data_IF_511826561555
#
_entry.id   IF_511826561555
#
_cell.length_a   1.000
_cell.length_b   1.000
_cell.length_c   1.000
_cell.angle_alpha   90.00
_cell.angle_beta   90.00
_cell.angle_gamma   90.00
#
_symmetry.space_group_name_H-M   'P 1'
#
loop_
_entity.id
_entity.type
_entity.pdbx_description
1 polymer ?
#
# COMPACT_ATOMS: atom_id res chain seq x y z
N UNK A 1 -17.05 -1.35 4.17
CA UNK A 1 -16.29 -0.72 5.53
C UNK A 1 -16.87 0.83 5.28
N UNK A 2 -16.65 1.64 4.61
CA UNK A 2 -16.71 3.16 4.63
C UNK A 2 -18.22 3.30 4.75
N UNK A 3 -19.37 2.34 3.71
CA UNK A 3 -21.00 2.90 3.31
C UNK A 3 -21.78 2.21 4.80
N UNK A 4 -20.94 1.45 5.53
CA UNK A 4 -21.61 1.12 6.60
C UNK A 4 -21.19 1.18 7.83
N UNK A 5 -20.43 1.65 8.62
CA UNK A 5 -19.87 2.28 9.56
C UNK A 5 -19.93 4.17 9.38
N UNK A 6 -21.81 4.59 9.39
CA UNK A 6 -21.93 5.66 9.14
C UNK A 6 -21.46 5.71 11.08
N UNK A 7 -20.39 6.22 10.77
CA UNK A 7 -20.10 7.22 11.93
C UNK A 7 -20.86 8.81 11.64
N UNK A 8 -22.20 8.98 12.32
CA UNK A 8 -22.77 10.21 12.12
C UNK A 8 -22.06 11.27 12.35
N UNK A 9 -21.03 10.59 13.46
CA UNK A 9 -20.13 12.08 13.93
C UNK A 9 -18.43 11.70 14.38
N UNK A 10 -17.70 12.32 14.44
CA UNK A 10 -16.34 11.80 14.37
C UNK A 10 -15.94 13.54 15.61
N UNK A 11 -15.82 13.03 16.93
CA UNK A 11 -15.50 14.18 17.50
C UNK A 11 -14.03 15.07 17.22
N UNK A 12 -13.17 13.74 16.85
CA UNK A 12 -11.35 14.39 16.55
C UNK A 12 -10.92 13.27 15.66
N UNK A 13 -10.42 13.66 14.63
CA UNK A 13 -9.12 13.20 14.03
C UNK A 13 -8.10 13.85 14.16
N UNK A 14 -7.00 13.09 14.49
CA UNK A 14 -5.39 13.92 14.18
C UNK A 14 -4.87 12.49 13.20
N UNK A 15 -4.17 13.65 12.21
CA UNK A 15 -3.93 13.43 11.19
C UNK A 15 -1.97 13.49 11.21
N UNK A 16 -1.02 12.67 10.60
CA UNK A 16 0.38 12.81 10.79
C UNK A 16 0.43 11.74 9.73
N UNK A 17 1.84 12.26 9.67
CA UNK A 17 3.15 11.08 8.35
C UNK A 17 2.81 11.22 7.16
N UNK A 18 2.11 12.47 7.08
CA UNK A 18 2.23 13.01 5.31
C UNK A 18 0.65 12.47 4.56
N UNK A 19 0.83 11.62 3.22
CA UNK A 19 0.12 10.96 2.28
C UNK A 19 -0.55 10.11 2.61
N UNK A 20 -1.75 10.43 2.32
CA UNK A 20 -2.92 8.96 2.59
C UNK A 20 -2.93 8.26 1.37
N UNK A 21 -2.75 7.20 0.85
CA UNK A 21 -3.12 6.47 -0.33
C UNK A 21 -4.29 5.71 -0.46
N UNK A 22 -4.78 5.47 0.51
CA UNK A 22 -6.45 5.14 0.41
C UNK A 22 -7.28 5.92 0.21
N UNK A 23 -7.82 5.91 -1.57
CA UNK A 23 -8.92 6.85 -1.58
C UNK A 23 -10.18 6.92 -1.27
N UNK A 24 -10.67 5.64 -0.68
CA UNK A 24 -11.99 4.90 0.21
C UNK A 24 -11.92 5.68 1.60
N UNK A 25 -10.83 5.79 2.01
CA UNK A 25 -10.18 6.69 3.21
C UNK A 25 -10.45 7.83 3.55
N UNK A 26 -10.17 8.75 2.10
CA UNK A 26 -10.00 9.82 2.19
C UNK A 26 -11.56 10.41 1.94
N UNK A 27 -12.33 9.69 1.09
CA UNK A 27 -13.61 9.68 0.63
C UNK A 27 -14.71 9.89 1.79
N UNK A 28 -14.39 8.72 2.51
CA UNK A 28 -15.18 8.47 3.84
C UNK A 28 -14.78 9.74 5.15
N UNK A 29 -13.75 10.16 4.82
CA UNK A 29 -13.53 11.24 6.17
C UNK A 29 -14.45 12.38 5.39
N UNK A 30 -13.95 12.71 4.13
CA UNK A 30 -14.85 14.07 3.60
C UNK A 30 -15.82 14.11 3.64
N UNK A 31 -16.95 12.83 3.95
CA UNK A 31 -18.11 12.76 3.96
C UNK A 31 -18.73 12.34 5.20
N UNK A 32 -18.04 12.27 6.80
CA UNK A 32 -18.61 12.63 7.78
C UNK A 32 -18.32 13.61 8.25
N UNK A 33 -19.24 13.92 9.18
CA UNK A 33 -19.29 15.63 10.21
C UNK A 33 -18.05 15.09 11.50
N UNK A 34 -17.03 15.83 11.08
CA UNK A 34 -15.73 15.95 11.51
C UNK A 34 -15.98 17.21 12.35
N UNK A 35 -16.24 17.19 13.96
CA UNK A 35 -15.75 18.41 15.00
C UNK A 35 -14.46 18.90 14.56
N UNK A 36 -13.97 18.21 14.84
CA UNK A 36 -12.17 19.08 14.77
C UNK A 36 -11.22 18.06 14.36
N UNK A 37 -10.39 18.59 13.05
CA UNK A 37 -9.23 17.50 12.55
C UNK A 37 -7.93 18.81 12.52
N UNK A 38 -7.29 17.66 13.44
CA UNK A 38 -5.57 18.38 13.49
C UNK A 38 -4.45 17.36 12.70
N UNK A 39 -4.25 18.49 12.21
CA UNK A 39 -2.92 17.80 11.27
C UNK A 39 -1.35 18.26 12.05
N UNK A 40 -0.63 17.07 12.57
CA UNK A 40 1.04 17.26 13.17
C UNK A 40 2.05 16.95 11.96
N UNK A 41 2.30 18.39 12.07
CA UNK A 41 3.35 18.32 10.96
C UNK A 41 4.58 19.32 11.55
N UNK A 42 6.08 19.39 11.05
CA UNK A 42 7.22 20.00 11.34
C UNK A 42 7.09 21.54 10.68
N UNK A 43 6.19 21.03 9.56
CA UNK A 43 6.32 22.26 8.52
C UNK A 43 5.46 23.93 9.03
N UNK A 44 4.39 23.59 10.05
CA UNK A 44 3.26 24.35 9.89
C UNK A 44 2.11 24.55 8.83
N UNK A 45 2.58 23.97 7.52
CA UNK A 45 1.78 24.30 6.50
C UNK A 45 0.88 23.34 6.11
N UNK A 46 -0.29 24.40 6.26
CA UNK A 46 -2.14 23.10 6.04
C UNK A 46 -1.78 22.21 4.71
N UNK A 47 -2.06 21.16 5.23
CA UNK A 47 -2.24 19.84 3.83
C UNK A 47 -3.88 19.34 4.41
N UNK A 48 -4.94 19.83 3.76
CA UNK A 48 -6.24 19.84 4.84
C UNK A 48 -6.51 18.67 3.32
N UNK A 49 -6.26 17.37 3.05
CA UNK A 49 -6.76 16.38 2.60
C UNK A 49 -8.19 15.51 2.95
N UNK A 50 -8.59 16.05 3.88
CA UNK A 50 -10.04 15.55 4.35
C UNK A 50 -10.73 16.96 3.93
N UNK A 51 -10.82 17.96 4.06
CA UNK A 51 -11.35 19.08 3.84
C UNK A 51 -12.75 19.80 5.17
N UNK A 52 -11.57 19.19 6.49
CA UNK A 52 -12.13 19.35 7.59
C UNK A 52 -10.87 20.23 8.59
N UNK A 53 -9.95 20.45 8.28
CA UNK A 53 -9.11 20.79 9.05
C UNK A 53 -9.52 22.25 9.74
N UNK A 54 -9.37 22.05 11.41
CA UNK A 54 -9.40 22.97 12.40
C UNK A 54 -8.20 23.59 12.85
N UNK A 55 -7.40 22.31 12.62
CA UNK A 55 -5.83 22.89 13.71
C UNK A 55 -5.01 22.42 12.73
N UNK A 56 -3.48 23.03 13.46
CA UNK A 56 -1.99 22.63 13.07
C UNK A 56 -1.28 21.67 14.41
N UNK A 57 -0.74 21.33 14.54
CA UNK A 57 0.35 21.65 15.70
C UNK A 57 1.65 20.87 15.23
N UNK A 58 2.45 22.26 15.08
CA UNK A 58 3.98 22.24 14.53
C UNK A 58 4.75 21.15 15.43
N UNK A 59 4.97 20.34 15.26
CA UNK A 59 6.00 19.31 15.81
C UNK A 59 6.07 17.65 15.02
N UNK A 60 7.16 17.02 15.76
CA UNK A 60 6.89 15.58 15.24
C UNK A 60 6.31 15.10 15.86
N UNK A 61 6.14 13.59 15.31
CA UNK A 61 4.90 12.91 15.77
C UNK A 61 5.00 12.62 16.79
N UNK A 62 6.48 12.04 17.19
CA UNK A 62 6.75 11.34 18.44
C UNK A 62 6.74 12.47 19.79
N UNK A 63 7.03 13.36 19.55
CA UNK A 63 7.08 14.37 20.75
C UNK A 63 5.83 15.03 21.13
N UNK A 64 4.98 14.95 19.57
CA UNK A 64 3.21 15.65 19.88
C UNK A 64 2.17 14.23 20.81
N UNK A 65 2.33 13.05 19.92
CA UNK A 65 2.10 11.33 20.64
C UNK A 65 3.10 11.26 22.23
N UNK A 66 3.65 11.48 22.37
CA UNK A 66 4.51 11.64 24.01
C UNK A 66 3.73 12.18 24.85
N UNK A 67 3.35 13.95 24.61
CA UNK A 67 2.98 14.86 25.53
C UNK A 67 1.23 14.55 25.68
N UNK A 68 0.93 13.83 24.54
CA UNK A 68 -0.60 13.66 24.36
C UNK A 68 -1.17 12.40 25.26
N UNK A 69 0.25 11.14 25.32
CA UNK A 69 -0.03 10.13 26.19
C UNK A 69 0.03 10.66 27.72
N UNK A 70 0.93 11.29 28.08
CA UNK A 70 1.65 11.88 29.37
C UNK A 70 0.08 12.93 30.29
N UNK A 71 -0.46 13.48 28.61
CA UNK A 71 -1.61 14.05 29.34
C UNK A 71 -2.97 13.66 29.41
N UNK A 72 -2.81 12.84 29.15
CA UNK A 72 -4.21 11.43 28.87
C UNK A 72 -4.24 10.44 30.14
N UNK A 73 -3.01 9.96 30.40
CA UNK A 73 -2.52 9.02 31.64
C UNK A 73 -3.60 9.25 32.93
N UNK A 74 -3.56 10.00 33.02
CA UNK A 74 -4.70 10.62 34.14
C UNK A 74 -5.85 10.71 34.32
N UNK A 75 -6.24 10.52 32.84
CA UNK A 75 -8.06 11.20 32.54
C UNK A 75 -8.50 9.81 32.33
N UNK A 76 -9.10 9.44 33.03
CA UNK A 76 -9.82 8.18 32.64
C UNK A 76 -10.74 8.10 31.34
N UNK A 77 -10.14 8.46 30.72
CA UNK A 77 -10.57 8.47 29.21
C UNK A 77 -10.98 6.64 29.26
N UNK A 78 -12.20 6.30 28.81
CA UNK A 78 -12.86 4.94 28.42
C UNK A 78 -12.62 5.13 27.35
N UNK A 79 -11.57 4.61 26.08
CA UNK A 79 -11.34 4.22 24.69
C UNK A 79 -12.47 2.98 24.00
N UNK A 80 -13.34 2.40 25.07
CA UNK A 80 -13.84 1.12 24.79
C UNK A 80 -14.56 1.28 23.59
N UNK A 81 -15.54 1.90 23.73
CA UNK A 81 -16.37 2.39 22.54
C UNK A 81 -15.93 2.11 20.86
N UNK A 82 -15.43 3.20 20.59
CA UNK A 82 -14.69 3.09 19.41
C UNK A 82 -13.62 1.99 19.44
N UNK A 83 -12.60 1.53 20.36
CA UNK A 83 -11.72 -0.11 20.15
C UNK A 83 -12.89 -1.65 19.72
N UNK A 84 -14.05 -1.39 20.84
CA UNK A 84 -15.12 -2.09 20.72
C UNK A 84 -15.93 -2.38 19.22
N UNK A 85 -15.99 -1.38 18.53
CA UNK A 85 -16.64 -1.13 17.40
C UNK A 85 -15.61 -1.47 16.15
N UNK A 86 -14.39 -1.11 16.10
CA UNK A 86 -13.46 -1.43 14.89
C UNK A 86 -12.87 -2.87 14.81
N UNK A 87 -12.76 -3.50 15.99
CA UNK A 87 -11.63 -4.47 16.22
C UNK A 87 -12.17 -5.53 15.66
N UNK A 88 -13.66 -6.02 16.01
CA UNK A 88 -14.32 -7.34 14.91
C UNK A 88 -13.80 -6.97 13.48
N UNK A 89 -14.05 -5.76 12.76
CA UNK A 89 -13.93 -5.74 11.81
C UNK A 89 -12.35 -6.00 11.23
N UNK A 90 -11.42 -5.34 12.06
CA UNK A 90 -10.03 -5.25 11.77
C UNK A 90 -9.90 -6.58 12.07
N UNK A 91 -10.21 -7.38 12.90
CA UNK A 91 -9.83 -8.80 13.60
C UNK A 91 -10.27 -9.78 11.79
N UNK A 92 -11.28 -9.77 11.50
CA UNK A 92 -12.05 -10.70 10.29
C UNK A 92 -11.57 -10.19 9.09
N UNK A 93 -11.07 -8.82 8.90
CA UNK A 93 -10.19 -8.71 7.67
C UNK A 93 -9.15 -8.95 7.75
N UNK A 94 -8.14 -8.97 8.65
CA UNK A 94 -6.84 -9.96 8.62
C UNK A 94 -6.85 -10.87 9.02
N UNK A 95 -7.69 -11.76 8.87
CA UNK A 95 -7.87 -13.28 9.18
C UNK A 95 -8.43 -14.13 7.58
N UNK A 96 -8.94 -12.47 6.98
CA UNK A 96 -9.61 -13.01 5.98
C UNK A 96 -8.56 -12.91 4.87
N UNK A 97 -7.31 -11.84 4.97
CA UNK A 97 -6.01 -11.57 3.90
C UNK A 97 -5.10 -12.59 4.17
N UNK A 98 -5.02 -13.04 5.71
CA UNK A 98 -4.19 -14.33 5.98
C UNK A 98 -4.76 -15.72 4.95
N UNK A 99 -5.73 -15.81 5.15
CA UNK A 99 -6.63 -17.38 4.71
C UNK A 99 -6.77 -16.95 3.13
N UNK A 100 -6.69 -15.84 2.28
CA UNK A 100 -6.71 -15.50 1.15
C UNK A 100 -5.29 -16.07 0.20
N UNK A 101 -5.80 -17.52 -0.67
CA UNK A 101 -4.57 -17.36 -1.61
C UNK A 101 -5.00 -17.50 -3.10
N UNK A 102 -4.49 -15.73 -3.40
CA UNK A 102 -4.44 -15.42 -5.14
C UNK A 102 -3.68 -16.25 -5.84
N UNK A 103 -4.60 -16.39 -7.05
CA UNK A 103 -3.92 -17.04 -8.20
C UNK A 103 -2.41 -16.11 -8.86
N UNK A 104 -1.56 -16.91 -9.80
CA UNK A 104 -0.59 -15.95 -10.09
C UNK A 104 -1.03 -14.30 -10.68
N UNK A 105 -0.64 -13.30 -10.37
CA UNK A 105 -0.70 -11.99 -10.38
C UNK A 105 0.21 -11.05 -9.78
N UNK A 106 0.38 -9.67 -10.03
CA UNK A 106 0.85 -8.69 -9.22
C UNK A 106 0.60 -8.39 -7.40
N UNK A 107 -0.43 -8.79 -7.13
CA UNK A 107 -1.02 -8.93 -5.89
C UNK A 107 -0.04 -10.06 -4.97
N UNK A 108 -0.17 -11.50 -6.34
CA UNK A 108 0.36 -12.58 -5.19
C UNK A 108 2.14 -12.46 -5.38
N UNK A 109 2.39 -11.63 -5.91
CA UNK A 109 3.96 -11.43 -6.01
C UNK A 109 4.53 -10.22 -5.24
N UNK A 110 3.60 -9.41 -4.98
CA UNK A 110 3.85 -8.40 -3.95
C UNK A 110 3.73 -8.71 -2.72
N UNK A 111 2.99 -9.71 -2.01
CA UNK A 111 2.40 -10.52 -1.15
C UNK A 111 3.40 -11.81 -0.61
N UNK A 112 3.74 -12.12 -1.47
CA UNK A 112 5.29 -13.32 -1.30
C UNK A 112 5.95 -12.90 -0.87
N UNK A 113 6.63 -11.47 -1.71
CA UNK A 113 7.19 -11.13 -0.93
C UNK A 113 7.60 -10.17 -0.17
N UNK A 114 6.92 -9.64 0.55
CA UNK A 114 6.40 -9.12 2.13
C UNK A 114 6.85 -10.23 3.35
N UNK A 115 5.68 -11.48 2.46
CA UNK A 115 5.95 -12.20 3.71
C UNK A 115 7.37 -12.87 4.16
N UNK A 116 8.41 -13.33 3.07
CA UNK A 116 9.28 -13.45 2.12
C UNK A 116 10.45 -13.04 3.32
N UNK A 117 9.90 -11.72 3.05
CA UNK A 117 10.94 -10.38 4.09
C UNK A 117 10.56 -10.58 5.42
N UNK A 118 9.94 -11.27 5.93
CA UNK A 118 9.44 -11.29 7.04
C UNK A 118 10.79 -12.58 7.90
N UNK A 119 11.35 -13.50 7.20
CA UNK A 119 12.25 -14.29 7.80
C UNK A 119 13.85 -14.13 7.01
N UNK A 120 13.69 -13.23 6.68
CA UNK A 120 15.25 -12.42 6.28
C UNK A 120 16.22 -12.12 7.53
N UNK A 121 17.12 -12.80 8.03
CA UNK A 121 18.39 -12.03 8.90
C UNK A 121 19.09 -10.55 8.71
N UNK A 122 19.06 -9.41 7.54
CA UNK A 122 19.45 -8.89 7.53
C UNK A 122 18.19 -7.67 7.22
N UNK A 123 19.09 -6.10 7.30
CA UNK A 123 18.39 -5.10 7.55
C UNK A 123 17.78 -4.53 6.08
N UNK A 124 16.67 -3.90 5.73
CA UNK A 124 16.48 -3.83 4.44
C UNK A 124 15.39 -2.75 4.51
N UNK A 125 15.69 -1.83 3.40
CA UNK A 125 14.39 -0.62 3.15
C UNK A 125 13.31 -0.80 2.10
N UNK A 126 12.29 -0.82 2.15
CA UNK A 126 11.42 -0.85 1.28
C UNK A 126 11.24 0.52 0.43
N UNK A 127 11.23 0.92 -0.90
CA UNK A 127 10.56 1.44 -1.58
C UNK A 127 9.71 0.83 -2.44
N UNK A 128 8.76 1.93 -2.65
CA UNK A 128 7.18 1.16 -3.20
C UNK A 128 6.78 2.80 -4.29
N UNK A 129 7.24 2.49 -5.88
CA UNK A 129 6.54 3.24 -6.47
C UNK A 129 5.23 3.65 -6.67
N UNK A 130 4.99 4.98 -6.94
CA UNK A 130 3.22 5.47 -6.95
C UNK A 130 2.60 4.28 -8.21
N UNK A 131 1.08 4.87 -8.24
CA UNK A 131 -0.05 3.82 -8.90
C UNK A 131 -0.17 2.43 -7.90
N UNK A 132 -0.50 0.95 -8.97
CA UNK A 132 -0.65 0.00 -8.19
C UNK A 132 0.47 -0.39 -7.34
N UNK A 133 1.73 -0.11 -7.35
CA UNK A 133 3.02 -0.83 -6.21
C UNK A 133 3.20 -0.36 -5.18
N UNK A 134 2.19 1.23 -4.66
CA UNK A 134 2.25 1.49 -3.33
C UNK A 134 0.92 0.68 -2.90
N UNK A 135 0.18 0.38 -3.83
CA UNK A 135 -1.73 0.28 -3.31
C UNK A 135 -1.24 -1.59 -3.14
N UNK A 136 -0.87 -2.21 -3.74
CA UNK A 136 -0.17 -3.56 -3.64
C UNK A 136 0.10 -3.79 -2.33
N UNK A 137 1.16 -3.41 -1.57
CA UNK A 137 1.84 -2.76 -0.71
C UNK A 137 1.40 -2.65 0.46
N UNK A 138 0.29 -1.55 0.46
CA UNK A 138 -0.68 -1.27 1.14
C UNK A 138 -1.42 -2.23 1.39
N UNK A 139 -2.24 -3.09 0.23
CA UNK A 139 -3.26 -4.23 0.87
C UNK A 139 -2.16 -5.51 1.70
N UNK A 140 -1.22 -5.68 1.23
CA UNK A 140 -0.26 -6.70 1.87
C UNK A 140 -0.01 -6.25 3.21
N UNK A 141 -0.24 -5.43 4.00
CA UNK A 141 -0.07 -5.00 5.03
C UNK A 141 0.81 -5.00 5.49
N UNK A 142 2.14 -4.24 4.75
CA UNK A 142 3.60 -4.17 5.09
C UNK A 142 3.37 -3.28 6.43
N UNK A 143 3.92 -3.60 7.56
CA UNK A 143 4.10 -3.65 9.14
C UNK A 143 5.75 -2.53 9.34
N UNK A 144 6.22 -2.10 7.79
CA UNK A 144 7.56 -1.40 7.59
C UNK A 144 7.31 0.25 7.25
N UNK A 145 8.21 1.07 7.54
CA UNK A 145 8.17 1.95 6.92
C UNK A 145 8.47 1.94 5.47
N UNK A 146 7.75 2.30 4.57
CA UNK A 146 7.57 2.19 2.88
C UNK A 146 7.97 3.57 2.51
N UNK A 147 8.80 4.14 1.72
CA UNK A 147 9.13 5.10 0.71
C UNK A 147 9.02 5.12 -0.16
N UNK A 148 7.81 6.22 -0.45
CA UNK A 148 7.49 6.31 -2.00
C UNK A 148 7.14 7.70 -2.36
N UNK A 149 7.61 8.08 -3.44
CA UNK A 149 7.56 9.23 -4.37
C UNK A 149 6.08 9.96 -4.29
N UNK A 150 5.08 10.70 -3.06
CA UNK A 150 3.73 10.81 -3.57
C UNK A 150 3.51 12.16 -3.25
N UNK A 151 4.41 13.05 -3.47
CA UNK A 151 4.65 14.71 -3.12
C UNK A 151 3.57 15.03 -4.33
N UNK A 152 3.77 14.99 -5.66
CA UNK A 152 2.67 14.90 -7.18
C UNK A 152 2.33 13.95 -7.32
N UNK A 153 2.13 12.90 -7.03
CA UNK A 153 1.85 11.28 -7.84
C UNK A 153 2.24 11.01 -8.95
N UNK A 154 3.78 12.04 -9.19
CA UNK A 154 4.02 11.15 -10.80
C UNK A 154 4.72 9.65 -10.54
N UNK A 155 4.67 9.19 -11.51
CA UNK A 155 5.02 7.42 -11.68
C UNK A 155 6.51 7.38 -12.17
N UNK A 156 7.81 8.33 -12.36
CA UNK A 156 8.75 8.81 -12.85
C UNK A 156 9.76 8.99 -11.46
N UNK A 157 10.97 8.90 -11.17
CA UNK A 157 11.70 8.88 -10.02
C UNK A 157 11.94 7.84 -9.21
N UNK A 158 11.04 7.14 -9.20
CA UNK A 158 11.01 6.13 -8.23
C UNK A 158 12.33 5.31 -8.14
N UNK A 159 13.30 4.67 -9.49
CA UNK A 159 14.31 4.12 -9.37
C UNK A 159 14.99 4.76 -9.18
N UNK A 160 15.21 6.32 -9.62
CA UNK A 160 16.55 7.02 -9.33
C UNK A 160 16.02 7.38 -7.62
N UNK A 161 15.32 7.03 -7.42
CA UNK A 161 15.46 7.60 -5.77
C UNK A 161 15.93 6.28 -4.89
N UNK A 162 15.42 5.35 -5.03
CA UNK A 162 16.14 4.00 -4.55
C UNK A 162 17.53 3.53 -4.97
N UNK A 163 18.05 3.97 -6.22
CA UNK A 163 19.26 4.18 -6.41
C UNK A 163 19.92 5.02 -5.72
N UNK A 164 19.45 6.25 -5.24
CA UNK A 164 20.36 7.57 -4.73
C UNK A 164 20.47 6.89 -3.48
N UNK A 165 19.17 6.07 -2.64
CA UNK A 165 19.45 5.76 -1.40
C UNK A 165 20.19 4.51 -1.13
N UNK A 166 20.07 3.59 -2.33
CA UNK A 166 21.22 2.45 -2.15
C UNK A 166 22.61 2.84 -1.99
N UNK A 167 22.85 4.11 -2.55
CA UNK A 167 24.65 4.66 -2.97
C UNK A 167 24.79 5.04 -1.12
N UNK A 168 23.63 5.32 -0.74
CA UNK A 168 23.59 6.41 0.94
C UNK A 168 23.92 5.29 1.73
N UNK A 169 23.50 3.93 1.80
CA UNK A 169 23.92 2.68 2.62
C UNK A 169 24.04 1.62 2.24
N UNK A 170 24.64 0.69 3.22
CA UNK A 170 24.97 -0.48 3.04
C UNK A 170 23.67 -1.40 3.38
N UNK A 171 22.90 -0.99 3.51
CA UNK A 171 21.72 -1.74 3.89
C UNK A 171 20.92 -2.12 2.51
N UNK A 172 20.08 -3.32 2.33
CA UNK A 172 19.41 -4.23 1.34
C UNK A 172 18.61 -3.03 1.30
N UNK A 173 18.38 -2.56 -0.17
CA UNK A 173 17.52 -1.56 -0.58
C UNK A 173 16.61 -2.37 -1.43
N UNK A 174 14.93 -2.40 -1.33
CA UNK A 174 13.84 -3.08 -1.94
C UNK A 174 12.93 -2.01 -2.73
N UNK A 175 13.11 -2.16 -4.21
CA UNK A 175 11.91 -1.13 -4.45
C UNK A 175 11.35 -1.96 -5.69
N UNK A 176 9.88 -1.97 -5.66
CA UNK A 176 8.51 -2.22 -6.43
C UNK A 176 8.35 -1.13 -7.23
N UNK A 177 8.29 -1.67 -8.28
CA UNK A 177 7.89 -0.47 -9.69
C UNK A 177 6.93 -0.98 -10.46
N UNK A 178 6.01 -0.59 -11.32
CA UNK A 178 5.42 -1.09 -12.42
C UNK A 178 6.24 -0.49 -13.56
N UNK A 179 5.58 -1.35 -14.95
CA UNK A 179 6.52 -1.18 -16.52
C UNK A 179 6.76 0.34 -16.20
N UNK A 180 5.88 0.82 -16.66
CA UNK A 180 5.73 2.34 -17.11
C UNK A 180 6.56 3.36 -16.30
N UNK A 181 6.81 3.41 -14.84
CA UNK A 181 7.46 3.91 -14.03
C UNK A 181 9.05 2.92 -13.93
N UNK A 182 9.47 2.03 -14.22
CA UNK A 182 10.64 1.59 -14.43
C UNK A 182 11.00 2.39 -15.90
N UNK A 183 10.60 2.01 -16.70
CA UNK A 183 10.69 2.72 -18.28
C UNK A 183 11.05 4.50 -18.41
N UNK A 184 10.48 4.57 -17.49
CA UNK A 184 10.61 6.11 -17.39
C UNK A 184 11.27 6.55 -16.56
N UNK A 185 12.34 5.92 -15.61
CA UNK A 185 13.31 5.95 -14.79
C UNK A 185 14.40 5.13 -15.12
N UNK A 186 14.71 4.23 -16.09
CA UNK A 186 15.66 3.05 -16.60
C UNK A 186 16.70 4.06 -16.41
N UNK A 187 16.98 5.03 -17.01
CA UNK A 187 18.15 5.90 -17.34
C UNK A 187 18.59 5.99 -15.42
N UNK A 188 18.42 5.51 -14.34
CA UNK A 188 19.27 5.65 -12.93
C UNK A 188 19.94 4.58 -13.25
N UNK A 189 19.98 3.22 -13.67
CA UNK A 189 20.40 2.14 -13.70
C UNK A 189 22.03 2.00 -14.76
N UNK A 190 22.13 2.99 -15.15
CA UNK A 190 23.44 3.09 -16.19
C UNK A 190 24.88 3.53 -14.91
N UNK A 191 24.27 4.00 -13.36
CA UNK A 191 24.91 4.57 -12.39
C UNK A 191 25.84 3.14 -12.49
N UNK A 192 27.61 3.52 -12.57
CA UNK A 192 28.54 2.54 -12.63
C UNK A 192 28.93 2.32 -10.91
N UNK A 193 28.14 3.28 -10.09
CA UNK A 193 28.24 2.93 -8.52
C UNK A 193 27.32 2.16 -8.24
N UNK A 194 26.27 1.89 -9.02
CA UNK A 194 25.63 1.02 -8.00
C UNK A 194 25.95 -0.55 -7.73
N UNK A 195 25.47 -1.00 -6.92
CA UNK A 195 26.20 -2.46 -6.33
C UNK A 195 24.91 -3.43 -5.95
N UNK A 196 24.98 -4.55 -5.59
CA UNK A 196 24.44 -5.83 -5.40
C UNK A 196 23.59 -5.03 -3.87
N UNK A 197 23.61 -4.01 -3.65
CA UNK A 197 22.38 -4.02 -2.02
C UNK A 197 20.80 -3.16 -3.06
N UNK A 198 21.03 -3.08 -4.27
CA UNK A 198 19.64 -2.41 -5.02
C UNK A 198 18.95 -4.03 -5.58
N UNK A 199 17.79 -3.97 -4.75
CA UNK A 199 17.12 -5.38 -5.75
C UNK A 199 15.79 -4.54 -5.99
N UNK A 200 15.27 -4.30 -7.34
CA UNK A 200 14.28 -3.57 -7.84
C UNK A 200 13.35 -5.33 -8.51
N UNK A 201 12.07 -5.32 -7.79
CA UNK A 201 10.92 -6.01 -8.45
C UNK A 201 10.15 -5.28 -9.07
N UNK A 202 10.03 -5.76 -10.79
CA UNK A 202 9.29 -4.93 -11.76
C UNK A 202 8.03 -5.59 -11.93
N UNK A 203 6.87 -5.14 -11.57
CA UNK A 203 5.32 -5.47 -12.17
C UNK A 203 5.09 -5.37 -13.49
N UNK A 204 5.59 -5.94 -14.61
CA UNK A 204 4.94 -6.04 -15.62
C UNK A 204 3.84 -6.54 -16.38
N UNK A 205 3.05 -5.66 -16.50
CA UNK A 205 1.49 -6.35 -17.04
C UNK A 205 1.37 -6.00 -18.27
N UNK A 206 2.41 -4.89 -19.01
CA UNK A 206 2.08 -4.27 -20.30
C UNK A 206 1.46 -2.84 -20.46
N UNK A 207 1.43 -1.75 -19.39
CA UNK A 207 0.87 -0.71 -19.23
C UNK A 207 0.10 -0.26 -17.90
N UNK A 208 -0.66 0.65 -17.95
CA UNK A 208 -0.83 0.89 -16.62
C UNK A 208 -2.52 0.54 -16.40
N UNK A 209 -2.27 -0.35 -15.60
CA UNK A 209 -3.80 -1.50 -14.93
C UNK A 209 -4.49 -0.52 -14.26
N UNK A 210 -4.09 0.24 -13.51
CA UNK A 210 -4.64 0.95 -12.61
C UNK A 210 -6.04 1.55 -13.01
N UNK A 211 -5.70 2.26 -14.57
CA UNK A 211 -6.74 2.50 -15.60
C UNK A 211 -8.13 1.95 -15.53
N UNK A 212 -7.99 0.97 -15.57
CA UNK A 212 -9.02 -0.39 -15.74
C UNK A 212 -9.94 -0.38 -14.43
N UNK A 213 -9.64 0.29 -13.45
CA UNK A 213 -10.01 0.50 -11.89
C UNK A 213 -10.81 2.04 -11.81
N UNK A 214 -10.90 2.55 -12.12
CA UNK A 214 -11.01 4.08 -12.78
C UNK A 214 -12.50 4.20 -13.40
N UNK A 215 -13.40 4.82 -12.13
CA UNK A 215 -14.87 5.30 -12.67
C UNK A 215 -15.19 5.94 -14.06
N UNK A 216 -15.74 6.17 -14.71
CA UNK A 216 -16.01 6.83 -15.39
C UNK A 216 -15.28 7.11 -17.22
N UNK A 217 -13.89 6.16 -17.03
CA UNK A 217 -13.24 6.06 -18.20
C UNK A 217 -13.66 4.96 -19.19
N UNK A 218 -14.00 5.32 -20.61
CA UNK A 218 -14.05 4.26 -21.53
C UNK A 218 -12.85 3.10 -21.43
N UNK A 219 -13.63 1.65 -21.00
CA UNK A 219 -12.06 0.61 -21.08
C UNK A 219 -12.63 -0.30 -22.52
N UNK A 220 -13.01 0.67 -23.68
CA UNK A 220 -12.71 -0.44 -24.88
C UNK A 220 -11.44 -0.34 -24.98
N UNK A 221 -10.80 -1.59 -26.19
CA UNK A 221 -9.77 -1.96 -26.04
C UNK A 221 -8.88 -0.65 -26.65
N UNK A 222 -9.62 0.25 -27.77
CA UNK A 222 -8.97 1.55 -28.45
C UNK A 222 -8.90 2.55 -27.51
N UNK A 223 -9.50 2.79 -26.78
CA UNK A 223 -9.83 3.74 -25.49
C UNK A 223 -8.45 3.26 -24.74
N UNK A 224 -8.04 2.17 -24.39
CA UNK A 224 -7.29 2.19 -23.08
C UNK A 224 -5.92 1.81 -23.99
N UNK A 225 -5.81 1.67 -25.20
CA UNK A 225 -4.83 1.37 -26.24
C UNK A 225 -3.60 2.62 -25.61
N UNK A 226 -4.42 3.47 -25.66
CA UNK A 226 -3.71 5.30 -25.47
C UNK A 226 -3.78 5.57 -23.95
N UNK A 227 -4.74 5.91 -23.49
CA UNK A 227 -4.89 5.82 -21.94
C UNK A 227 -3.87 4.92 -20.83
N UNK A 228 -3.88 3.69 -21.57
CA UNK A 228 -2.86 3.01 -19.98
C UNK A 228 -1.18 2.97 -20.59
N UNK A 229 -1.06 3.75 -21.85
CA UNK A 229 0.43 3.32 -22.51
C UNK A 229 0.70 1.96 -22.42
N UNK A 230 -0.10 1.16 -23.50
CA UNK A 230 0.09 -0.35 -23.68
C UNK A 230 1.28 -0.80 -24.21
N UNK A 231 1.85 -1.85 -24.14
CA UNK A 231 3.08 -2.19 -24.70
C UNK A 231 3.64 -3.07 -24.31
N UNK A 232 4.83 -4.12 -25.15
CA UNK A 232 5.38 -5.44 -25.08
C UNK A 232 7.06 -5.03 -24.46
N UNK A 233 7.52 -4.03 -24.08
CA UNK A 233 9.05 -4.52 -23.86
C UNK A 233 9.08 -4.74 -22.30
N UNK A 234 10.59 -5.40 -22.34
CA UNK A 234 10.95 -5.71 -20.90
C UNK A 234 12.62 -4.85 -20.71
N UNK A 235 12.72 -5.85 -19.26
CA UNK A 235 13.74 -5.06 -19.23
C UNK A 235 15.17 -5.88 -19.34
N UNK A 236 14.91 -7.03 -20.10
CA UNK A 236 16.10 -7.34 -20.10
C UNK A 236 16.95 -6.77 -20.75
N UNK A 237 16.86 -5.86 -22.19
CA UNK A 237 18.12 -5.48 -22.71
C UNK A 237 18.63 -4.14 -21.80
N UNK A 238 17.95 -3.84 -20.89
CA UNK A 238 18.35 -2.52 -20.02
C UNK A 238 19.46 -3.56 -19.21
N UNK A 239 19.29 -4.16 -18.21
CA UNK A 239 20.12 -5.22 -17.84
C UNK A 239 21.17 -5.75 -18.36
N UNK A 240 20.85 -6.70 -19.67
CA UNK A 240 22.14 -6.60 -20.06
C UNK A 240 23.72 -5.72 -20.33
N UNK A 241 22.82 -4.73 -20.82
CA UNK A 241 24.07 -3.23 -21.10
C UNK A 241 24.33 -2.58 -19.81
N UNK A 242 23.64 -2.92 -19.22
CA UNK A 242 24.24 -2.33 -17.78
C UNK A 242 25.36 -2.93 -16.44
N UNK A 243 25.20 -4.65 -16.77
CA UNK A 243 25.53 -5.67 -16.87
C UNK A 243 24.90 -5.56 -14.90
N UNK A 244 23.26 -5.57 -14.91
CA UNK A 244 22.40 -6.16 -13.36
C UNK A 244 21.60 -7.16 -13.74
N UNK A 245 21.88 -7.52 -12.91
CA UNK A 245 21.51 -9.12 -12.64
C UNK A 245 19.93 -9.47 -13.32
N UNK A 246 19.72 -10.06 -14.14
CA UNK A 246 18.04 -10.09 -14.22
C UNK A 246 17.33 -11.90 -14.25
N UNK A 247 15.87 -11.28 -13.39
CA UNK A 247 15.85 -13.19 -13.22
C UNK A 247 14.19 -12.64 -14.20
N UNK A 248 13.52 -13.19 -14.73
CA UNK A 248 12.41 -13.42 -14.70
C UNK A 248 11.28 -14.76 -14.45
N UNK A 249 9.56 -14.03 -14.71
CA UNK A 249 8.48 -15.40 -13.72
C UNK A 249 7.21 -14.94 -14.60
N UNK A 250 6.93 -15.99 -15.15
CA UNK A 250 5.96 -16.03 -16.04
C UNK A 250 4.54 -17.03 -15.25
N UNK A 251 5.24 -17.29 -14.20
CA UNK A 251 4.18 -18.15 -13.56
C UNK A 251 4.55 -18.21 -12.21
N UNK A 252 3.67 -19.18 -11.50
CA UNK A 252 3.91 -18.84 -10.14
C UNK A 252 5.35 -19.64 -9.72
N UNK A 253 5.61 -20.79 -10.32
CA UNK A 253 6.97 -21.98 -10.17
C UNK A 253 7.97 -21.03 -10.57
N UNK A 254 8.32 -20.49 -11.71
CA UNK A 254 9.46 -19.24 -11.77
C UNK A 254 9.33 -18.24 -11.22
N UNK A 255 8.35 -17.47 -10.43
CA UNK A 255 8.53 -16.59 -8.95
C UNK A 255 9.28 -17.34 -8.17
N UNK A 256 8.53 -18.46 -7.61
CA UNK A 256 9.22 -18.73 -6.30
C UNK A 256 10.85 -18.84 -6.70
N UNK A 257 10.90 -19.54 -7.67
CA UNK A 257 12.42 -19.97 -8.06
C UNK A 257 13.42 -18.55 -7.94
N UNK A 258 12.79 -17.48 -8.56
CA UNK A 258 13.25 -16.15 -8.44
C UNK A 258 13.31 -15.34 -7.56
N UNK A 259 12.82 -15.77 -6.50
CA UNK A 259 12.23 -15.02 -5.71
C UNK A 259 13.52 -15.60 -4.42
N UNK A 260 13.94 -16.69 -4.49
CA UNK A 260 14.34 -17.29 -3.52
C UNK A 260 16.14 -16.59 -3.85
N UNK A 261 16.44 -16.53 -5.04
CA UNK A 261 17.95 -15.92 -5.71
C UNK A 261 17.58 -14.31 -5.45
N UNK A 262 16.35 -13.86 -5.44
CA UNK A 262 16.62 -12.31 -5.32
C UNK A 262 16.87 -11.95 -4.17
N UNK A 263 16.41 -12.55 -3.43
CA UNK A 263 16.31 -12.32 -1.75
C UNK A 263 17.52 -12.91 -1.29
N UNK A 264 19.05 -13.83 -2.03
CA UNK A 264 19.79 -14.51 -1.41
C UNK A 264 20.75 -14.69 -1.47
N UNK A 265 20.95 -14.19 -3.47
CA UNK A 265 21.53 -14.26 -4.18
C UNK A 265 22.92 -13.34 -4.03
N UNK A 266 23.88 -13.04 -3.51
CA UNK A 266 24.80 -12.16 -3.89
C UNK A 266 25.81 -11.74 -4.60
N UNK A 267 24.94 -10.41 -4.71
CA UNK A 267 25.46 -9.65 -6.49
C UNK A 267 26.49 -8.63 -6.33
N UNK A 268 27.33 -8.24 -6.91
CA UNK A 268 28.26 -7.39 -7.16
C UNK A 268 27.23 -5.92 -7.80
N UNK A 269 26.50 -5.92 -8.65
CA UNK A 269 25.76 -5.35 -9.57
C UNK A 269 24.06 -5.68 -9.01
N UNK A 270 23.57 -4.70 -9.44
CA UNK A 270 22.10 -4.66 -8.91
C UNK A 270 21.31 -5.80 -9.48
N UNK A 271 19.94 -5.98 -9.04
CA UNK A 271 19.20 -7.09 -9.63
C UNK A 271 17.76 -6.68 -9.48
N UNK A 272 17.27 -6.80 -11.17
CA UNK A 272 16.20 -6.62 -11.28
C UNK A 272 15.31 -7.79 -11.44
N UNK A 273 14.34 -8.39 -11.24
CA UNK A 273 13.30 -9.40 -11.14
C UNK A 273 11.96 -8.84 -11.61
N UNK A 274 11.90 -9.22 -12.61
CA UNK A 274 10.46 -9.34 -13.55
C UNK A 274 9.75 -10.38 -13.96
N UNK A 275 8.72 -9.93 -12.87
CA UNK A 275 7.40 -10.07 -12.70
C UNK A 275 6.28 -10.26 -13.76
N UNK A 276 6.32 -10.61 -15.04
CA UNK A 276 5.07 -10.82 -16.29
C UNK A 276 3.61 -11.31 -15.64
N UNK A 277 3.22 -9.83 -15.50
CA UNK A 277 1.50 -10.82 -15.79
C UNK A 277 0.51 -10.21 -16.53
N UNK A 278 -0.66 -10.25 -16.66
CA UNK A 278 -1.71 -9.54 -17.45
C UNK A 278 -2.75 -8.66 -16.90
N UNK A 279 -3.19 -7.80 -17.23
CA UNK A 279 -4.38 -6.81 -16.45
C UNK A 279 -5.24 -7.88 -15.87
N UNK A 280 -6.13 -8.28 -17.09
CA UNK A 280 -7.09 -9.11 -16.80
C UNK A 280 -7.19 -10.52 -15.39
N UNK A 281 -6.37 -10.98 -14.99
CA UNK A 281 -6.00 -11.44 -14.32
C UNK A 281 -5.75 -10.96 -12.73
N UNK A 282 -5.04 -9.97 -12.89
CA UNK A 282 -4.45 -9.03 -11.61
C UNK A 282 -6.03 -8.39 -11.38
N UNK A 283 -6.51 -7.41 -12.21
CA UNK A 283 -8.06 -7.37 -11.43
C UNK A 283 -9.08 -8.39 -11.46
N UNK A 284 -8.95 -9.75 -11.70
CA UNK A 284 -9.79 -10.58 -11.18
C UNK A 284 -9.44 -10.79 -9.87
N UNK A 285 -8.12 -11.28 -9.56
CA UNK A 285 -7.29 -11.47 -8.35
C UNK A 285 -8.06 -10.44 -6.85
N UNK A 286 -8.01 -9.13 -7.36
CA UNK A 286 -8.10 -7.35 -6.74
C UNK A 286 -10.02 -7.38 -6.80
N UNK A 287 -10.67 -7.84 -7.58
CA UNK A 287 -12.23 -8.18 -7.61
C UNK A 287 -12.50 -9.19 -6.49
N UNK A 288 -11.82 -10.10 -6.75
CA UNK A 288 -12.00 -11.41 -5.47
C UNK A 288 -11.62 -10.60 -4.30
N UNK A 289 -10.49 -9.87 -3.92
CA UNK A 289 -10.14 -9.37 -2.85
C UNK A 289 -11.39 -8.61 -2.22
N UNK A 290 -12.01 -7.37 -2.96
CA UNK A 290 -12.71 -6.97 -2.57
C UNK A 290 -14.41 -7.12 -2.33
N UNK A 291 -14.45 -8.34 -2.97
CA UNK A 291 -15.81 -9.11 -2.78
C UNK A 291 -15.53 -9.66 -1.26
N UNK A 292 -14.44 -10.22 -1.25
CA UNK A 292 -14.14 -10.91 0.26
C UNK A 292 -14.63 -9.99 1.25
N UNK A 293 -13.83 -8.82 1.17
CA UNK A 293 -14.09 -7.45 2.25
C UNK A 293 -15.60 -7.05 1.97
N UNK A 294 -16.65 -6.99 1.37
CA UNK A 294 -17.62 -6.22 1.49
C UNK A 294 -18.63 -7.86 2.25
N UNK A 295 -18.03 -9.11 1.58
CA UNK A 295 -18.94 -10.01 2.63
C UNK A 295 -18.63 -10.00 3.83
N UNK A 296 -16.90 -9.88 4.29
CA UNK A 296 -16.92 -9.47 5.84
C UNK A 296 -18.14 -8.64 6.81
N UNK A 297 -17.86 -7.50 5.30
CA UNK A 297 -18.58 -6.21 6.08
C UNK A 297 -20.19 -6.46 6.37
N UNK A 298 -21.06 -6.98 5.24
CA UNK A 298 -22.42 -7.79 5.85
C UNK A 298 -22.35 -8.47 6.77
N UNK A 299 -21.88 -9.65 7.29
CA UNK A 299 -21.47 -10.58 7.78
C UNK A 299 -21.16 -10.04 9.35
N UNK A 300 -20.54 -8.76 9.45
CA UNK A 300 -20.06 -7.79 10.76
C UNK A 300 -20.97 -7.21 11.53
N UNK A 301 -21.50 -6.60 10.46
CA UNK A 301 -23.15 -5.76 10.69
C UNK A 301 -24.33 -6.69 10.76
N UNK A 302 -24.48 -7.86 10.16
CA UNK A 302 -25.75 -8.82 10.85
C UNK A 302 -25.52 -9.18 12.18
N UNK A 303 -24.22 -9.58 12.79
CA UNK A 303 -23.59 -9.86 14.07
C UNK A 303 -23.83 -8.53 14.94
N UNK A 304 -23.35 -7.50 14.90
CA UNK A 304 -23.91 -5.98 15.91
C UNK A 304 -25.53 -5.60 15.75
N UNK A 305 -25.94 -6.33 14.44
CA UNK A 305 -27.61 -5.57 14.71
C UNK A 305 -28.46 -6.73 15.87
N UNK A 306 -27.36 -7.90 15.67
CA UNK A 306 -27.90 -8.93 16.56
C UNK A 306 -28.03 -9.09 17.97
N UNK A 307 -26.30 -8.39 18.53
CA UNK A 307 -25.63 -8.02 19.30
C UNK A 307 -27.32 -6.54 20.18
N UNK A 308 -27.15 -5.66 19.74
CA UNK A 308 -28.18 -4.77 19.64
C UNK A 308 -29.21 -5.00 20.62
N UNK A 309 -30.12 -6.08 19.45
CA UNK A 309 -31.29 -6.28 19.69
C UNK A 309 -31.32 -7.32 20.75
N UNK A 310 -30.29 -8.10 21.12
CA UNK A 310 -30.86 -8.72 22.29
C UNK A 310 -30.10 -7.65 23.76
N UNK A 311 -29.58 -6.99 23.48
CA UNK A 311 -29.33 -5.63 24.64
C UNK A 311 -30.74 -4.71 24.98
N UNK A 312 -31.75 -4.70 23.67
CA UNK A 312 -32.67 -3.99 24.11
C UNK A 312 -33.94 -5.20 24.76
N UNK A 313 -33.73 -6.54 25.11
CA UNK A 313 -34.76 -7.06 25.88
C UNK A 313 -34.44 -7.12 27.46
N UNK A 314 -33.81 -5.84 27.92
CA UNK A 314 -34.40 -6.00 29.47
C UNK A 314 -36.01 -5.78 29.84
N UNK A 315 -36.57 -6.91 30.53
CA UNK A 315 -38.13 -7.01 30.57
C UNK A 315 -37.96 -5.47 32.33
N UNK A 316 -39.19 -4.54 31.39
CA UNK A 316 -39.44 -4.02 32.89
C UNK A 316 -40.21 -4.81 34.15
N UNK A 317 -39.70 -4.64 35.10
CA UNK A 317 -39.98 -5.40 36.55
C UNK A 317 -40.69 -4.81 37.18
N UNK A 318 -42.22 -4.82 37.58
CA UNK A 318 -42.88 -4.33 37.97
C UNK A 318 -42.58 -3.78 39.38
#
# INVERSE_FOLDING_TARGET
MADELKMEKIDMVISLGGNFVSKKIKEMLRNTDICEHWEINKSGRPHDIFEHQTGIAMSSEIKFLSALLKRTRNNHIHPDNLKKLLTPYISKALNMIEGFTPSYSQYMAVRELELSLEDVDYDFVMHYANSMAVRLGCLCFSKRYIYCNRGINGIEGSISTAAGFSLATNTMVFCVTGDLSFFYDQNALWNSRLNGNLRIMLLNNGGGSIFYRLNGLDTSDMSMSYISGKHHTDARGICEQNDIGYLAAHNTEEYHNALVRFLTEQTKRPMVMEVFTDYKSDNLVLDQLDEQFSNVQKITSAENLQSRASDEIVPFRE
#
